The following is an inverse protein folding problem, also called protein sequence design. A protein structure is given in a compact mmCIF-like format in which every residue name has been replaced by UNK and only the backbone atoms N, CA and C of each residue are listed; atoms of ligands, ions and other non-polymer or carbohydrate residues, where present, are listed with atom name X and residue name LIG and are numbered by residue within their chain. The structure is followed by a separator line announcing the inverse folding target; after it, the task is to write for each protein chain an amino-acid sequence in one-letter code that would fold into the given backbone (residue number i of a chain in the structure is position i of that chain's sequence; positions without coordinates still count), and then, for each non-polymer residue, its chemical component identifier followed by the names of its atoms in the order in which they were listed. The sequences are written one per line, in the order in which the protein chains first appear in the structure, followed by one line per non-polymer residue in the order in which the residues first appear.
data_IF_227285163926
#
_entry.id   IF_227285163926
#
_cell.length_a   1.000
_cell.length_b   1.000
_cell.length_c   1.000
_cell.angle_alpha   90.00
_cell.angle_beta   90.00
_cell.angle_gamma   90.00
#
_symmetry.space_group_name_H-M   'P 1'
#
loop_
_entity.id
_entity.type
_entity.pdbx_description
1 polymer ?
#
# COMPACT_ATOMS: atom_id res chain seq x y z
N UNK A 1 -1.63 0.49 -3.90
CA UNK A 1 -2.87 -1.20 -3.12
C UNK A 1 -2.75 -0.90 -1.80
N UNK A 2 -3.76 -1.08 -1.26
CA UNK A 2 -3.94 -1.33 0.32
C UNK A 2 -3.95 -2.92 -0.16
N UNK A 3 -3.19 -3.29 1.18
CA UNK A 3 -3.13 -5.02 1.43
C UNK A 3 -4.27 -5.80 1.13
N UNK A 4 -5.44 -5.09 1.14
CA UNK A 4 -7.06 -5.67 1.07
C UNK A 4 -6.84 -6.90 -0.04
N UNK A 5 -6.66 -5.95 -1.32
CA UNK A 5 -6.45 -6.95 -2.80
C UNK A 5 -5.11 -8.15 -2.30
N UNK A 6 -4.29 -8.20 -1.50
CA UNK A 6 -3.35 -9.11 -1.60
C UNK A 6 -3.75 -10.47 -0.89
N UNK A 7 -5.06 -10.10 -0.24
CA UNK A 7 -5.91 -11.11 0.61
C UNK A 7 -6.87 -11.77 -0.14
N UNK A 8 -6.91 -11.93 -1.95
CA UNK A 8 -8.14 -12.37 -2.76
C UNK A 8 -9.58 -11.97 -2.60
N UNK A 9 -9.62 -11.04 -2.39
CA UNK A 9 -10.89 -9.96 -2.50
C UNK A 9 -11.33 -10.33 -3.80
N UNK A 10 -12.24 -11.38 -4.18
CA UNK A 10 -13.06 -11.59 -5.55
C UNK A 10 -14.05 -11.06 -5.73
N UNK A 11 -13.66 -9.74 -6.51
CA UNK A 11 -14.83 -8.82 -7.33
C UNK A 11 -16.18 -9.35 -7.69
N UNK A 12 -16.67 -9.37 -7.59
CA UNK A 12 -17.82 -9.95 -8.42
C UNK A 12 -17.88 -9.09 -9.60
N UNK A 13 -18.49 -9.87 -10.85
CA UNK A 13 -18.34 -9.06 -11.89
C UNK A 13 -19.06 -7.74 -12.62
N UNK A 14 -20.03 -7.62 -12.10
CA UNK A 14 -20.70 -6.16 -12.09
C UNK A 14 -19.91 -5.09 -11.26
N UNK A 15 -19.37 -5.49 -10.50
CA UNK A 15 -18.14 -4.51 -9.70
C UNK A 15 -17.27 -4.15 -10.77
N UNK A 16 -16.21 -5.23 -11.08
CA UNK A 16 -15.42 -5.07 -12.20
C UNK A 16 -15.91 -3.96 -13.22
N UNK A 17 -16.66 -4.16 -14.40
CA UNK A 17 -17.42 -3.37 -14.75
C UNK A 17 -17.44 -2.02 -14.28
N UNK A 18 -18.27 -1.83 -13.46
CA UNK A 18 -18.69 -0.31 -12.60
C UNK A 18 -17.01 0.17 -12.65
N UNK A 19 -15.76 -0.67 -12.05
CA UNK A 19 -14.34 -0.17 -11.46
C UNK A 19 -13.40 0.37 -12.98
N UNK A 20 -14.23 -0.69 -14.49
CA UNK A 20 -13.30 -0.09 -14.82
C UNK A 20 -13.81 0.73 -16.13
N UNK A 21 -15.35 1.73 -15.69
CA UNK A 21 -15.45 2.64 -15.96
C UNK A 21 -15.02 3.83 -14.81
N UNK A 22 -15.42 3.90 -14.06
CA UNK A 22 -14.33 5.07 -12.63
C UNK A 22 -13.19 5.06 -13.26
N UNK A 23 -12.44 3.81 -13.84
CA UNK A 23 -11.00 4.15 -14.02
C UNK A 23 -10.82 5.15 -14.86
N UNK A 24 -11.75 4.92 -15.92
CA UNK A 24 -11.56 5.52 -17.75
C UNK A 24 -12.00 6.95 -17.21
N UNK A 25 -13.15 7.57 -16.45
CA UNK A 25 -13.56 8.78 -16.00
C UNK A 25 -12.51 9.64 -15.50
N UNK A 26 -11.38 8.90 -14.87
CA UNK A 26 -10.29 8.89 -13.84
C UNK A 26 -11.18 9.59 -12.40
N UNK A 27 -12.50 9.09 -12.43
CA UNK A 27 -13.17 8.78 -10.62
C UNK A 27 -12.21 7.81 -9.76
N UNK A 28 -11.28 6.89 -9.81
CA UNK A 28 -10.89 6.24 -9.27
C UNK A 28 -9.39 5.86 -10.00
N UNK A 29 -8.42 6.42 -8.85
CA UNK A 29 -7.14 6.68 -9.55
C UNK A 29 -6.64 4.76 -9.12
N UNK A 30 -5.62 4.42 -10.08
CA UNK A 30 -5.20 2.98 -10.50
C UNK A 30 -4.22 2.90 -8.92
N UNK A 31 -3.98 3.99 -8.53
CA UNK A 31 -2.78 3.61 -6.81
C UNK A 31 -4.19 2.79 -5.40
N UNK A 32 -5.48 3.50 -5.89
CA UNK A 32 -5.97 3.47 -4.58
C UNK A 32 -5.94 1.27 -4.84
N UNK A 33 -6.15 0.77 -5.72
CA UNK A 33 -6.12 -0.48 -6.04
C UNK A 33 -5.11 -1.31 -6.55
N UNK A 34 -3.70 -1.19 -7.25
CA UNK A 34 -2.66 -1.62 -7.46
C UNK A 34 -1.23 -1.23 -6.69
N UNK A 35 -0.70 -1.95 -6.29
CA UNK A 35 0.54 -1.49 -5.65
C UNK A 35 1.75 -1.24 -6.91
N UNK A 36 2.40 -0.65 -6.66
CA UNK A 36 3.51 -0.06 -7.36
C UNK A 36 4.71 -0.06 -6.13
N UNK A 37 5.85 -1.44 -6.11
CA UNK A 37 6.55 -1.77 -5.54
C UNK A 37 8.07 -1.19 -6.10
N UNK A 38 8.27 -0.53 -5.95
CA UNK A 38 10.02 0.28 -6.17
C UNK A 38 11.39 -0.03 -5.78
N UNK A 39 12.22 -0.68 -5.70
CA UNK A 39 13.48 -0.71 -5.33
C UNK A 39 15.04 -0.47 -6.39
N UNK A 40 16.20 -0.18 -5.88
CA UNK A 40 17.42 0.01 -6.58
C UNK A 40 17.55 -1.45 -6.66
N UNK A 41 18.73 -1.89 -7.68
CA UNK A 41 19.74 -2.68 -7.67
C UNK A 41 21.33 -2.23 -8.22
N UNK A 42 21.63 -2.86 -8.27
CA UNK A 42 23.29 -2.71 -9.00
C UNK A 42 22.94 -2.60 -10.71
N UNK A 43 21.98 -2.95 -10.84
CA UNK A 43 21.71 -2.55 -12.62
C UNK A 43 21.08 -1.22 -12.86
N UNK A 44 20.20 -0.42 -11.78
CA UNK A 44 19.40 0.39 -11.92
C UNK A 44 18.11 0.41 -11.05
N UNK A 45 17.05 1.07 -11.45
CA UNK A 45 15.21 1.08 -10.31
C UNK A 45 14.85 0.14 -10.87
N UNK A 46 14.48 -0.85 -10.56
CA UNK A 46 13.45 -1.71 -10.53
C UNK A 46 11.88 -1.33 -10.23
N UNK A 47 10.89 -1.64 -10.77
CA UNK A 47 9.38 -1.50 -10.29
C UNK A 47 8.68 -2.50 -10.99
N UNK A 48 8.25 -2.46 -10.10
CA UNK A 48 6.69 -3.91 -10.45
C UNK A 48 5.32 -3.69 -9.82
N UNK A 49 4.28 -4.25 -10.17
CA UNK A 49 2.92 -4.03 -10.03
C UNK A 49 2.75 -5.48 -8.45
N UNK A 50 1.97 -5.06 -7.96
CA UNK A 50 1.35 -6.19 -6.82
C UNK A 50 -0.25 -5.88 -7.05
N UNK A 51 -1.27 -6.88 -6.84
CA UNK A 51 -2.73 -7.19 -6.98
C UNK A 51 -3.65 -6.73 -8.23
N UNK A 52 -2.65 -6.85 -9.15
CA UNK A 52 -3.34 -6.65 -11.09
C UNK A 52 -3.91 -8.41 -10.77
N UNK A 53 -3.50 -9.60 -9.94
CA UNK A 53 -3.89 -11.21 -10.05
C UNK A 53 -5.26 -10.65 -9.31
N UNK A 54 -6.02 -9.91 -8.84
CA UNK A 54 -7.16 -10.00 -8.32
C UNK A 54 -7.95 -9.22 -9.08
N UNK A 55 -7.92 -8.93 -10.88
CA UNK A 55 -8.43 -8.73 -11.62
C UNK A 55 -8.20 -9.81 -12.90
N UNK A 56 -7.61 -10.73 -12.30
CA UNK A 56 -7.53 -11.54 -13.25
C UNK A 56 -5.91 -11.31 -14.42
N UNK A 57 -5.14 -10.38 -13.89
CA UNK A 57 -4.25 -9.72 -15.20
C UNK A 57 -3.03 -10.20 -14.53
N UNK A 58 -2.06 -10.10 -15.48
CA UNK A 58 -0.38 -10.66 -14.91
C UNK A 58 0.35 -9.46 -14.38
N UNK A 59 1.25 -9.29 -13.20
CA UNK A 59 1.58 -8.51 -12.71
C UNK A 59 2.48 -7.96 -13.99
N UNK A 60 3.13 -6.79 -13.43
CA UNK A 60 4.10 -6.05 -14.31
C UNK A 60 5.27 -5.86 -13.70
N UNK A 61 6.62 -5.90 -14.56
CA UNK A 61 7.82 -5.31 -14.46
C UNK A 61 8.50 -4.86 -14.94
N UNK A 62 9.62 -3.95 -14.11
CA UNK A 62 10.51 -3.00 -15.21
C UNK A 62 11.48 -3.14 -14.69
N UNK A 63 12.55 -3.60 -15.21
CA UNK A 63 14.38 -4.02 -14.49
C UNK A 63 15.02 -3.04 -14.95
N UNK A 64 15.75 -3.11 -14.33
CA UNK A 64 17.06 -1.80 -14.24
C UNK A 64 17.19 -0.36 -14.91
N UNK A 65 15.78 0.22 -15.06
CA UNK A 65 15.73 1.74 -15.50
C UNK A 65 16.51 2.41 -15.44
N UNK A 66 16.75 4.14 -16.01
CA UNK A 66 17.72 4.61 -15.91
C UNK A 66 16.38 5.99 -15.25
N UNK A 67 15.86 5.82 -14.72
CA UNK A 67 14.49 6.58 -14.16
C UNK A 67 14.39 7.04 -12.95
N UNK A 68 13.91 8.40 -12.10
CA UNK A 68 13.57 8.27 -10.83
C UNK A 68 12.28 7.76 -10.27
N UNK A 69 12.30 7.49 -9.33
CA UNK A 69 11.27 6.73 -8.50
C UNK A 69 9.57 6.99 -9.48
N UNK A 70 9.44 8.71 -9.28
CA UNK A 70 7.64 8.92 -9.58
C UNK A 70 7.68 8.47 -10.83
N UNK A 71 8.73 9.10 -11.78
CA UNK A 71 8.84 8.45 -13.14
C UNK A 71 8.45 6.87 -13.64
N UNK A 72 9.39 6.07 -12.93
CA UNK A 72 9.23 4.43 -12.82
C UNK A 72 7.58 4.40 -12.79
N UNK A 73 7.00 4.89 -11.51
CA UNK A 73 5.46 4.49 -10.86
C UNK A 73 4.98 4.87 -11.89
N UNK A 74 4.84 6.08 -12.60
CA UNK A 74 3.44 6.39 -13.49
C UNK A 74 4.33 5.92 -14.86
N UNK A 75 5.06 5.21 -15.20
CA UNK A 75 4.96 4.74 -15.90
C UNK A 75 4.40 2.80 -16.02
N UNK A 76 4.80 2.50 -15.37
CA UNK A 76 3.79 1.27 -14.84
C UNK A 76 2.33 1.55 -14.38
N UNK A 77 1.89 2.56 -13.99
CA UNK A 77 0.92 2.78 -13.75
C UNK A 77 -0.04 2.68 -14.77
N UNK A 78 0.19 3.92 -15.59
CA UNK A 78 -0.51 3.87 -17.37
C UNK A 78 -0.82 2.65 -17.76
N UNK A 79 0.19 1.31 -18.18
CA UNK A 79 -0.38 0.33 -18.30
C UNK A 79 -1.20 -0.34 -17.75
N UNK A 80 -0.60 0.02 -16.45
CA UNK A 80 -1.86 -0.96 -15.79
C UNK A 80 -3.12 -0.95 -15.54
N UNK A 81 -3.55 0.86 -15.87
CA UNK A 81 -4.54 1.25 -15.94
C UNK A 81 -5.56 1.32 -17.10
N UNK A 82 -4.34 0.85 -18.44
CA UNK A 82 -5.20 0.08 -19.14
C UNK A 82 -5.39 -0.57 -19.67
N UNK A 83 -4.57 -1.73 -19.17
CA UNK A 83 -4.97 -3.43 -18.96
C UNK A 83 -6.19 -3.46 -18.05
N UNK A 84 -6.48 -2.57 -16.71
CA UNK A 84 -7.77 -3.17 -16.30
C UNK A 84 -8.82 -1.95 -16.99
N UNK A 85 -8.79 -1.06 -17.19
CA UNK A 85 -10.06 -0.07 -17.68
C UNK A 85 -10.60 -0.27 -18.98
N UNK A 86 -9.60 -1.16 -20.33
CA UNK A 86 -9.93 -1.44 -21.34
C UNK A 86 -10.36 -3.24 -21.57
N UNK A 87 -9.75 -3.93 -19.99
CA UNK A 87 -10.16 -5.18 -19.82
C UNK A 87 -9.58 -6.02 -20.62
N UNK A 88 -8.12 -5.41 -21.15
CA UNK A 88 -7.77 -6.48 -22.61
C UNK A 88 -6.41 -7.34 -21.32
N UNK A 89 -5.72 -8.23 -22.51
CA UNK A 89 -4.70 -8.70 -22.09
C UNK A 89 -3.60 -8.69 -22.70
N UNK A 90 -2.74 -8.62 -22.10
CA UNK A 90 -1.23 -8.23 -23.12
C UNK A 90 -0.47 -9.68 -23.12
N UNK A 91 0.20 -9.77 -24.09
CA UNK A 91 1.02 -11.36 -24.71
C UNK A 91 2.48 -10.63 -24.69
N UNK A 92 3.13 -12.04 -24.73
CA UNK A 92 4.83 -12.12 -24.37
C UNK A 92 5.08 -11.55 -26.62
N UNK A 93 5.57 -11.01 -26.84
CA UNK A 93 6.43 -10.25 -28.27
C UNK A 93 5.23 -8.74 -28.36
N UNK A 94 4.33 -8.38 -27.78
CA UNK A 94 3.83 -7.05 -28.22
C UNK A 94 4.19 -5.90 -28.05
N UNK A 95 4.06 -4.99 -28.05
CA UNK A 95 4.72 -3.65 -27.48
C UNK A 95 3.00 -2.49 -26.94
N UNK A 96 3.35 -2.07 -25.88
CA UNK A 96 2.72 -0.90 -25.40
C UNK A 96 3.50 0.21 -25.30
N UNK A 97 2.74 1.70 -26.17
CA UNK A 97 3.20 2.93 -25.73
C UNK A 97 2.42 3.81 -25.32
N UNK A 98 2.79 4.89 -25.57
CA UNK A 98 1.56 6.21 -24.69
C UNK A 98 2.03 7.56 -25.67
N UNK A 99 2.83 6.90 -26.90
CA UNK A 99 2.65 8.05 -28.20
C UNK A 99 2.76 7.16 -29.39
N UNK A 100 2.91 7.69 -30.25
CA UNK A 100 2.99 6.40 -32.21
C UNK A 100 4.54 6.74 -31.79
N UNK A 101 5.72 6.90 -31.61
CA UNK A 101 6.90 6.38 -31.20
C UNK A 101 7.66 5.96 -30.52
N UNK A 102 6.54 6.51 -29.29
CA UNK A 102 6.89 5.84 -27.69
C UNK A 102 6.52 4.17 -27.63
N UNK A 103 7.71 3.10 -27.80
CA UNK A 103 7.18 1.46 -27.54
C UNK A 103 7.95 0.86 -27.36
N UNK A 104 7.39 0.35 -26.01
CA UNK A 104 8.13 -0.34 -25.17
C UNK A 104 7.74 -1.66 -25.46
N UNK A 105 8.57 -2.94 -25.41
CA UNK A 105 8.49 -4.51 -25.65
C UNK A 105 7.72 -5.00 -24.66
N UNK A 106 6.74 -6.28 -24.75
CA UNK A 106 6.39 -7.17 -23.27
C UNK A 106 7.20 -8.15 -23.43
N UNK A 107 7.72 -8.86 -22.25
CA UNK A 107 8.37 -10.06 -22.65
C UNK A 107 7.74 -10.72 -21.71
N UNK A 108 6.77 -11.95 -21.82
CA UNK A 108 6.83 -12.90 -20.57
C UNK A 108 7.49 -13.89 -19.52
N UNK A 109 7.64 -13.76 -18.59
CA UNK A 109 9.30 -14.66 -17.86
C UNK A 109 8.54 -14.85 -16.37
N UNK A 110 9.69 -15.66 -15.98
CA UNK A 110 9.44 -15.81 -14.31
C UNK A 110 9.74 -14.32 -13.41
N UNK A 111 9.08 -14.15 -12.69
CA UNK A 111 9.04 -12.59 -11.55
C UNK A 111 10.00 -12.65 -11.23
N UNK A 112 10.64 -11.48 -11.08
CA UNK A 112 12.40 -11.45 -10.56
C UNK A 112 11.91 -10.54 -9.15
N UNK A 113 11.14 -9.65 -9.31
CA UNK A 113 10.87 -8.48 -8.22
C UNK A 113 9.51 -9.38 -7.08
N UNK A 114 9.25 -10.87 -7.50
CA UNK A 114 7.99 -11.38 -7.40
C UNK A 114 8.19 -12.79 -7.19
N UNK A 115 7.51 -13.31 -6.62
CA UNK A 115 7.75 -15.05 -6.47
C UNK A 115 8.37 -15.66 -7.48
N UNK A 116 9.32 -16.95 -7.83
CA UNK A 116 10.15 -16.78 -8.82
C UNK A 116 8.93 -18.28 -9.81
N UNK A 117 7.99 -18.68 -9.31
CA UNK A 117 6.78 -19.38 -9.55
C UNK A 117 5.62 -18.88 -10.13
N UNK A 118 5.55 -17.15 -10.22
CA UNK A 118 4.62 -16.42 -10.70
C UNK A 118 5.26 -15.43 -12.21
N UNK A 119 4.61 -15.95 -12.85
CA UNK A 119 5.17 -15.65 -14.92
C UNK A 119 4.77 -13.51 -13.98
N UNK A 120 5.18 -13.16 -15.06
CA UNK A 120 5.20 -11.54 -15.13
C UNK A 120 5.20 -10.71 -16.37
N UNK A 121 5.12 -9.66 -16.65
CA UNK A 121 5.34 -9.09 -18.25
C UNK A 121 5.98 -8.13 -17.53
N UNK A 122 7.16 -8.41 -17.99
CA UNK A 122 8.55 -7.46 -18.07
C UNK A 122 8.45 -6.64 -19.53
N UNK A 123 8.34 -5.17 -18.94
CA UNK A 123 7.71 -4.02 -20.18
C UNK A 123 9.34 -3.48 -20.29
N UNK A 124 9.77 -3.42 -21.17
CA UNK A 124 11.34 -2.64 -21.80
C UNK A 124 10.84 -0.97 -21.07
N UNK A 125 12.13 -0.03 -20.42
CA UNK A 125 12.05 1.17 -20.58
C UNK A 125 13.35 1.73 -21.21
N UNK A 126 12.90 2.48 -21.82
CA UNK A 126 13.81 3.12 -22.38
C UNK A 126 13.51 4.80 -21.82
N UNK A 127 14.46 5.49 -21.46
CA UNK A 127 14.14 6.60 -21.25
C UNK A 127 13.98 7.90 -22.33
N UNK A 128 13.38 8.39 -22.91
CA UNK A 128 12.49 8.95 -24.00
C UNK A 128 13.80 10.41 -23.97
N UNK A 129 14.43 9.60 -25.56
CA UNK A 129 15.36 11.04 -26.04
C UNK A 129 15.22 12.52 -25.42
N UNK A 130 15.28 12.99 -24.91
CA UNK A 130 14.82 14.44 -24.63
C UNK A 130 15.14 15.31 -25.96
N UNK A 131 14.00 16.08 -26.48
CA UNK A 131 14.40 16.89 -27.67
C UNK A 131 15.31 17.51 -27.18
N UNK A 132 16.33 18.29 -28.53
CA UNK A 132 17.39 18.88 -27.96
C UNK A 132 16.91 20.79 -28.02
N UNK A 133 17.67 21.13 -27.12
CA UNK A 133 17.44 22.72 -26.74
C UNK A 133 16.93 23.37 -28.13
N UNK A 134 15.54 23.84 -27.42
CA UNK A 134 15.48 25.14 -28.36
C UNK A 134 15.95 26.15 -27.42
N UNK A 135 16.92 26.80 -27.87
CA UNK A 135 17.36 27.98 -27.58
C UNK A 135 16.90 29.25 -27.80
N UNK A 136 15.72 29.58 -27.25
CA UNK A 136 15.81 31.18 -27.87
C UNK A 136 14.39 31.98 -27.08
N UNK A 137 15.14 32.32 -25.98
CA UNK A 137 14.17 33.66 -25.23
C UNK A 137 13.02 34.46 -25.54
N UNK A 138 12.13 34.45 -24.12
CA UNK A 138 10.64 35.02 -24.40
C UNK A 138 10.04 35.36 -22.97
N UNK A 139 10.19 36.46 -21.57
CA UNK A 139 9.50 36.37 -20.90
C UNK A 139 8.30 36.66 -21.25
N UNK A 140 7.46 36.30 -20.67
CA UNK A 140 6.06 36.11 -19.95
C UNK A 140 5.69 35.61 -18.89
N UNK A 141 5.40 36.43 -17.89
CA UNK A 141 5.09 36.38 -16.52
C UNK A 141 3.55 35.53 -16.63
N UNK A 142 3.43 34.28 -16.34
CA UNK A 142 2.39 33.49 -15.74
C UNK A 142 2.79 32.67 -14.32
N UNK A 143 2.03 33.35 -13.96
CA UNK A 143 1.79 32.66 -12.66
C UNK A 143 1.15 31.42 -12.70
N UNK A 144 1.69 29.76 -12.69
CA UNK A 144 1.44 28.87 -12.81
C UNK A 144 1.99 28.06 -11.83
N UNK A 145 1.88 28.01 -10.89
CA UNK A 145 1.74 26.94 -9.84
C UNK A 145 1.65 26.15 -10.25
N UNK A 146 2.52 25.07 -10.96
CA UNK A 146 3.01 23.47 -11.00
C UNK A 146 2.49 22.76 -9.65
N UNK A 147 1.98 22.71 -9.05
CA UNK A 147 2.32 21.37 -7.97
C UNK A 147 2.90 20.22 -8.54
N UNK A 148 4.21 20.30 -8.69
CA UNK A 148 5.37 19.03 -8.66
C UNK A 148 4.74 18.58 -7.45
N UNK A 149 3.87 17.55 -7.66
CA UNK A 149 3.73 16.32 -6.75
C UNK A 149 5.08 15.71 -6.18
N UNK A 150 5.45 16.42 -5.11
CA UNK A 150 6.98 16.12 -4.33
C UNK A 150 6.60 14.89 -3.95
N UNK A 151 7.19 13.69 -4.30
CA UNK A 151 7.09 12.68 -3.57
C UNK A 151 7.54 12.72 -2.31
N UNK A 152 6.54 12.90 -1.09
CA UNK A 152 6.39 13.22 0.21
C UNK A 152 7.05 11.80 0.45
N UNK A 153 8.08 11.98 0.96
CA UNK A 153 9.10 10.99 2.07
C UNK A 153 7.64 10.68 2.98
N UNK A 154 7.27 9.09 3.06
CA UNK A 154 6.27 8.37 4.03
C UNK A 154 6.33 9.74 5.05
N UNK A 155 5.20 9.90 5.31
CA UNK A 155 4.88 10.38 7.18
C UNK A 155 5.28 9.74 8.17
N UNK A 156 6.46 9.86 9.15
CA UNK A 156 7.22 9.40 9.72
C UNK A 156 6.77 9.96 11.16
N UNK A 157 6.63 9.36 12.52
CA UNK A 157 6.98 9.90 13.47
C UNK A 157 8.22 10.30 14.20
N UNK A 158 8.28 11.62 14.73
CA UNK A 158 9.48 12.00 14.93
C UNK A 158 10.27 10.76 16.16
N UNK A 159 11.36 10.87 16.31
CA UNK A 159 11.80 10.62 17.68
C UNK A 159 11.46 10.83 18.70
N UNK A 160 10.85 11.66 18.79
CA UNK A 160 9.91 12.18 20.94
C UNK A 160 8.84 11.84 20.24
N UNK A 161 8.41 11.68 19.28
CA UNK A 161 6.59 10.95 19.27
C UNK A 161 6.87 9.72 19.27
N UNK A 162 8.28 8.47 18.54
CA UNK A 162 8.58 7.03 18.69
C UNK A 162 8.49 6.68 20.17
N UNK A 163 8.91 7.82 21.01
CA UNK A 163 9.72 6.94 22.51
C UNK A 163 8.23 7.43 23.04
N UNK A 164 7.82 8.29 22.77
CA UNK A 164 5.95 8.67 23.61
C UNK A 164 5.44 7.30 23.10
N UNK A 165 4.60 6.80 22.31
CA UNK A 165 4.13 6.15 21.63
C UNK A 165 4.44 4.56 22.50
N UNK A 166 5.69 4.15 22.08
CA UNK A 166 6.09 3.04 23.03
C UNK A 166 6.32 2.96 24.71
N UNK A 167 6.66 4.45 25.15
CA UNK A 167 6.31 4.64 26.21
C UNK A 167 4.91 4.39 26.52
N UNK A 168 3.58 4.39 25.87
CA UNK A 168 2.96 4.56 26.18
C UNK A 168 2.80 2.61 26.12
N UNK A 169 2.67 2.39 25.29
CA UNK A 169 2.16 1.30 24.69
C UNK A 169 2.97 0.25 26.09
N UNK A 170 4.05 0.51 26.43
CA UNK A 170 4.54 0.11 27.29
C UNK A 170 4.03 0.03 29.06
N UNK A 171 3.35 0.72 29.67
CA UNK A 171 2.76 1.51 30.46
C UNK A 171 1.38 0.88 29.89
N UNK A 172 0.44 0.58 28.87
CA UNK A 172 -0.48 -0.10 28.98
C UNK A 172 -0.93 -1.28 28.56
N UNK A 173 -0.05 -1.65 27.69
CA UNK A 173 -0.12 -3.08 26.93
C UNK A 173 1.19 -3.99 27.68
N UNK A 174 1.98 -3.46 27.93
CA UNK A 174 3.56 -3.86 28.66
C UNK A 174 4.87 -3.72 27.93
N UNK A 175 5.87 -4.76 27.77
CA UNK A 175 7.27 -4.59 27.41
C UNK A 175 6.94 -4.97 25.98
N UNK A 176 7.43 -4.41 24.88
CA UNK A 176 7.58 -4.40 23.31
C UNK A 176 8.73 -5.81 23.60
N UNK A 177 8.69 -6.65 22.92
CA UNK A 177 9.55 -7.48 22.89
C UNK A 177 10.52 -7.65 21.17
N UNK A 178 9.13 -7.45 20.59
CA UNK A 178 9.46 -7.65 19.29
C UNK A 178 9.11 -6.88 18.53
N UNK A 179 9.30 -6.48 17.00
CA UNK A 179 8.78 -5.40 16.01
C UNK A 179 9.11 -5.84 14.49
N UNK A 180 8.31 -5.93 14.25
CA UNK A 180 7.54 -6.01 12.59
C UNK A 180 7.55 -4.95 11.79
N UNK A 181 9.07 -4.76 11.02
CA UNK A 181 9.48 -3.28 10.57
C UNK A 181 9.33 -3.50 9.51
N UNK A 182 7.98 -2.38 8.77
CA UNK A 182 8.01 -1.92 7.60
C UNK A 182 9.22 -1.75 6.81
N UNK A 183 9.29 -2.51 4.96
CA UNK A 183 10.44 -2.47 5.08
C UNK A 183 10.57 -1.30 3.54
N UNK A 184 9.24 -1.04 2.83
CA UNK A 184 8.06 -0.41 2.11
C UNK A 184 7.34 0.31 2.71
N UNK A 185 7.08 2.03 2.54
CA UNK A 185 6.31 2.65 3.28
C UNK A 185 5.77 3.64 1.84
N UNK A 186 4.35 3.77 1.47
CA UNK A 186 4.13 4.66 0.28
C UNK A 186 3.82 5.80 1.04
N UNK A 187 3.34 5.81 1.79
CA UNK A 187 2.64 7.09 2.23
C UNK A 187 3.03 7.16 4.18
N UNK A 188 3.02 6.35 4.82
CA UNK A 188 3.10 6.32 5.85
C UNK A 188 4.08 4.82 6.06
N UNK A 189 5.29 5.35 7.29
CA UNK A 189 5.85 4.06 7.53
C UNK A 189 5.03 3.29 9.31
N UNK A 190 4.67 2.37 8.55
CA UNK A 190 3.78 1.25 9.94
C UNK A 190 4.46 0.34 10.19
N UNK A 191 5.09 0.49 11.47
CA UNK A 191 5.49 -1.00 12.25
C UNK A 191 4.67 -1.83 13.04
N UNK A 192 5.26 -2.93 13.68
CA UNK A 192 3.90 -3.63 14.45
C UNK A 192 4.91 -3.89 15.29
N UNK A 193 4.36 -3.20 16.62
CA UNK A 193 5.04 -4.32 18.13
C UNK A 193 4.47 -5.25 18.29
N UNK A 194 5.18 -5.86 18.71
CA UNK A 194 4.35 -7.51 20.06
C UNK A 194 4.80 -6.98 21.04
N UNK A 195 3.60 -7.28 21.77
CA UNK A 195 3.66 -7.28 23.32
C UNK A 195 3.23 -8.46 23.47
N UNK A 196 4.32 -9.74 24.37
CA UNK A 196 3.62 -11.11 24.58
C UNK A 196 2.77 -10.96 25.72
N UNK A 197 2.44 -12.31 26.03
CA UNK A 197 1.57 -12.71 26.96
C UNK A 197 2.40 -12.70 28.37
N UNK A 198 2.01 -12.55 29.64
CA UNK A 198 2.27 -12.52 31.16
C UNK A 198 1.52 -13.13 31.91
N UNK A 199 2.06 -13.50 32.97
CA UNK A 199 1.08 -13.80 33.86
C UNK A 199 -0.55 -13.11 34.06
N UNK A 200 -0.30 -11.69 33.97
CA UNK A 200 -1.81 -11.02 34.24
C UNK A 200 -2.53 -10.89 33.02
N UNK A 201 -1.76 -11.33 31.77
CA UNK A 201 -2.19 -11.51 30.55
C UNK A 201 -2.26 -12.74 29.86
N UNK A 202 -2.90 -13.88 29.28
CA UNK A 202 -2.81 -14.61 28.50
C UNK A 202 -3.09 -14.48 27.06
N UNK A 203 -2.61 -13.72 27.06
CA UNK A 203 -3.19 -12.99 24.96
C UNK A 203 -1.62 -12.19 24.46
N UNK A 204 -1.52 -12.27 23.57
CA UNK A 204 -0.42 -11.84 23.04
C UNK A 204 -0.72 -10.35 22.22
N UNK A 205 -0.26 -9.02 22.25
CA UNK A 205 -0.99 -7.83 21.72
C UNK A 205 0.22 -7.23 20.89
N UNK A 206 -0.82 -7.17 19.02
CA UNK A 206 0.31 -6.31 18.55
C UNK A 206 -0.65 -4.75 18.10
N UNK A 207 0.34 -3.75 17.99
CA UNK A 207 0.04 -2.62 17.73
C UNK A 207 0.87 -1.48 16.64
N UNK A 208 -0.16 -1.17 15.73
CA UNK A 208 0.99 -0.54 15.16
C UNK A 208 1.79 0.98 15.80
N UNK A 209 2.68 1.15 14.76
CA UNK A 209 3.58 2.02 15.67
C UNK A 209 3.81 3.34 14.24
N UNK A 210 3.45 4.29 13.90
CA UNK A 210 3.88 4.86 12.97
C UNK A 210 2.03 5.41 12.71
N UNK A 211 0.90 5.19 12.36
CA UNK A 211 -0.46 5.65 11.55
C UNK A 211 -0.35 6.86 12.66
N UNK A 212 -0.01 7.52 13.51
CA UNK A 212 -0.74 8.35 14.30
C UNK A 212 0.30 9.57 13.37
N UNK A 213 1.27 9.02 12.99
CA UNK A 213 2.26 10.16 12.39
C UNK A 213 1.11 10.99 11.50
N UNK A 214 0.27 10.44 10.29
CA UNK A 214 -0.31 10.83 9.19
C UNK A 214 -1.76 11.34 10.58
N UNK A 215 -2.21 12.88 10.14
CA UNK A 215 -3.53 13.53 10.56
C UNK A 215 -4.70 13.21 9.95
N UNK A 216 -5.31 12.06 10.86
CA UNK A 216 -6.82 11.58 10.05
C UNK A 216 -7.95 12.96 9.75
N UNK A 217 -8.45 12.48 8.76
CA UNK A 217 -9.74 13.68 8.65
C UNK A 217 -11.04 13.76 9.19
N UNK A 218 -10.73 14.33 10.64
CA UNK A 218 -11.91 14.52 11.83
C UNK A 218 -12.92 14.98 11.54
N UNK A 219 -14.05 14.84 11.39
CA UNK A 219 -15.11 16.43 11.44
C UNK A 219 -14.68 17.16 12.31
N UNK A 220 -15.04 18.14 12.04
CA UNK A 220 -14.33 19.54 13.00
C UNK A 220 -15.60 19.60 13.96
N UNK A 221 -16.97 19.14 14.20
CA UNK A 221 -17.83 19.22 15.29
C UNK A 221 -16.96 17.58 16.59
N UNK A 222 -15.98 16.64 15.98
CA UNK A 222 -15.27 16.08 16.82
C UNK A 222 -13.68 16.85 17.30
N UNK A 223 -13.67 17.68 17.07
CA UNK A 223 -12.00 18.28 17.37
C UNK A 223 -11.79 18.68 18.38
N UNK A 224 -12.80 19.27 19.64
CA UNK A 224 -12.70 18.92 20.85
C UNK A 224 -11.90 17.47 21.74
N UNK A 225 -11.98 16.46 20.60
CA UNK A 225 -11.79 15.20 21.24
C UNK A 225 -10.54 14.57 20.82
N UNK A 226 -9.36 15.64 20.00
CA UNK A 226 -8.41 15.34 19.40
C UNK A 226 -8.25 13.72 18.87
N UNK A 227 -9.01 13.13 18.10
CA UNK A 227 -9.36 11.85 17.39
C UNK A 227 -8.54 11.82 15.56
N UNK A 228 -7.86 12.71 15.73
CA UNK A 228 -7.02 12.79 14.50
C UNK A 228 -5.72 12.35 14.36
N UNK A 229 -5.12 11.30 15.68
CA UNK A 229 -3.86 10.46 15.97
C UNK A 229 -4.67 9.39 16.54
N UNK A 230 -4.25 8.28 16.05
CA UNK A 230 -4.15 6.92 16.82
C UNK A 230 -3.67 6.16 15.99
N UNK A 231 -3.09 5.00 17.12
CA UNK A 231 -2.52 3.95 16.72
C UNK A 231 -3.85 3.11 17.00
N UNK A 232 -3.29 1.63 16.21
CA UNK A 232 -4.73 0.31 16.31
C UNK A 232 -3.64 -0.97 17.11
N UNK A 233 -4.89 -1.34 17.73
CA UNK A 233 -4.31 -2.89 18.52
C UNK A 233 -4.94 -4.04 18.29
N UNK A 234 -4.94 -4.88 18.45
CA UNK A 234 -5.32 -6.45 17.90
C UNK A 234 -5.06 -6.88 19.31
N UNK A 235 -5.54 -8.02 19.68
CA UNK A 235 -5.16 -9.40 20.99
C UNK A 235 -5.66 -10.51 20.24
N UNK A 236 -5.05 -11.26 20.53
CA UNK A 236 -4.19 -12.50 20.07
C UNK A 236 -3.97 -13.63 20.72
N UNK A 237 -4.81 -14.95 21.04
CA UNK A 237 -4.57 -15.84 21.70
C UNK A 237 -2.55 -15.95 22.17
N UNK A 238 -2.07 -16.23 23.18
CA UNK A 238 -1.52 -16.47 23.71
C UNK A 238 -0.10 -17.30 23.07
N UNK A 239 -0.86 -18.45 22.23
CA UNK A 239 -0.19 -19.48 21.47
C UNK A 239 0.30 -18.95 19.55
N UNK A 240 -0.18 -17.56 19.78
CA UNK A 240 -0.26 -17.27 18.65
C UNK A 240 0.82 -16.96 17.60
N UNK A 241 1.37 -17.52 16.51
CA UNK A 241 2.91 -17.69 15.84
C UNK A 241 3.28 -16.14 15.50
N UNK A 242 4.34 -16.15 15.91
CA UNK A 242 4.58 -14.82 15.17
C UNK A 242 6.21 -15.34 14.59
N UNK A 243 6.77 -16.32 14.71
CA UNK A 243 8.16 -16.99 13.96
C UNK A 243 8.25 -16.96 12.40
N UNK A 244 8.94 -16.03 11.80
CA UNK A 244 9.16 -16.04 10.18
C UNK A 244 9.19 -16.90 9.47
N UNK A 245 8.51 -18.26 10.06
CA UNK A 245 8.49 -19.16 8.67
C UNK A 245 6.92 -19.30 9.08
N UNK A 246 6.12 -19.24 10.21
CA UNK A 246 4.77 -19.29 10.32
C UNK A 246 4.37 -18.26 9.66
N UNK A 247 4.96 -16.94 9.74
CA UNK A 247 4.23 -15.52 9.22
C UNK A 247 4.46 -15.47 7.41
N UNK A 248 4.81 -16.60 7.00
CA UNK A 248 4.84 -17.00 5.25
C UNK A 248 3.14 -17.53 5.13
N UNK A 249 2.52 -17.86 6.12
CA UNK A 249 1.13 -18.37 6.05
C UNK A 249 0.44 -17.21 6.43
N UNK A 250 -1.14 -17.07 5.44
CA UNK A 250 -1.81 -16.13 5.62
C UNK A 250 -2.60 -16.57 7.02
N UNK A 251 -2.88 -17.57 7.38
CA UNK A 251 -3.41 -18.15 8.71
C UNK A 251 -3.18 -17.78 10.09
N UNK A 252 -1.65 -17.10 9.81
CA UNK A 252 -0.96 -16.51 10.76
C UNK A 252 -0.54 -14.96 10.69
N UNK A 253 -0.76 -14.79 9.55
CA UNK A 253 -0.23 -13.31 8.85
C UNK A 253 -1.09 -12.14 9.12
N UNK A 254 -2.63 -12.66 8.75
CA UNK A 254 -3.32 -11.61 8.85
C UNK A 254 -4.04 -10.14 9.89
N UNK A 255 -3.70 -11.13 10.85
CA UNK A 255 -3.71 -9.73 11.75
C UNK A 255 -3.13 -8.50 11.67
N UNK A 256 -1.56 -8.73 11.54
CA UNK A 256 -0.55 -8.04 10.72
C UNK A 256 -1.01 -7.14 9.36
N UNK A 257 -1.49 -7.79 8.42
CA UNK A 257 -2.06 -7.50 7.12
C UNK A 257 -3.17 -6.56 7.46
N UNK A 258 -4.32 -6.84 8.41
CA UNK A 258 -5.55 -6.36 9.06
C UNK A 258 -5.10 -5.14 9.97
N UNK A 259 -4.20 -4.62 10.87
CA UNK A 259 -3.74 -3.70 10.89
C UNK A 259 -3.03 -2.37 10.35
N UNK A 260 -2.13 -2.91 9.12
CA UNK A 260 -0.96 -2.12 8.25
C UNK A 260 -2.26 -1.67 7.08
N UNK A 261 -3.96 -2.43 6.69
CA UNK A 261 -4.95 -2.13 6.15
C UNK A 261 -5.72 -0.75 6.67
N UNK A 262 -5.95 -1.01 7.73
CA UNK A 262 -6.74 -0.30 8.78
C UNK A 262 -5.89 0.83 9.02
N UNK A 263 -4.55 0.77 9.17
CA UNK A 263 -3.44 2.02 9.54
C UNK A 263 -4.05 3.31 8.06
N UNK A 264 -3.62 2.40 6.54
CA UNK A 264 -3.67 3.45 5.52
C UNK A 264 -5.18 3.76 4.99
N UNK A 265 -6.73 3.33 5.78
CA UNK A 265 -7.62 3.47 5.38
C UNK A 265 -7.95 4.66 5.28
N UNK A 266 -7.82 5.26 6.73
CA UNK A 266 -7.42 7.27 6.92
C UNK A 266 -7.19 7.96 5.38
N UNK A 267 -5.71 7.85 4.94
CA UNK A 267 -5.24 8.05 3.93
C UNK A 267 -5.99 8.08 2.74
N UNK A 268 -5.89 6.85 2.50
CA UNK A 268 -6.59 5.92 1.35
C UNK A 268 -8.26 6.27 1.13
N UNK A 269 -9.16 7.00 1.89
CA UNK A 269 -10.49 7.24 1.95
C UNK A 269 -10.21 9.10 2.38
N UNK A 270 -9.66 9.66 2.89
CA UNK A 270 -9.98 11.01 3.11
C UNK A 270 -10.43 11.35 4.31
N UNK A 271 -10.73 10.17 5.16
CA UNK A 271 -11.59 10.17 6.14
C UNK A 271 -10.76 9.69 7.64
N UNK A 272 -11.48 8.79 8.50
CA UNK A 272 -10.55 8.88 9.69
C UNK A 272 -11.14 7.63 10.78
N UNK A 273 -10.70 6.79 11.72
CA UNK A 273 -11.08 5.80 12.12
C UNK A 273 -10.82 6.12 13.73
N UNK A 274 -12.25 5.53 14.58
CA UNK A 274 -12.54 6.05 15.95
C UNK A 274 -13.23 4.87 16.06
N UNK A 275 -13.44 5.01 17.53
CA UNK A 275 -14.30 4.15 18.59
C UNK A 275 -16.08 3.84 17.89
N UNK A 276 -16.08 2.80 17.66
CA UNK A 276 -17.59 1.76 17.16
C UNK A 276 -17.70 2.16 15.52
N UNK A 277 -16.60 2.70 14.88
CA UNK A 277 -16.43 2.07 13.36
C UNK A 277 -16.42 0.97 13.35
N UNK A 278 -16.71 0.53 12.17
CA UNK A 278 -17.07 -0.99 11.54
C UNK A 278 -16.43 -1.05 10.29
N UNK A 279 -14.97 -2.21 9.79
CA UNK A 279 -14.85 -1.87 8.59
C UNK A 279 -15.04 -3.40 8.27
N UNK A 280 -15.84 -3.98 6.82
CA UNK A 280 -16.03 -5.11 6.59
C UNK A 280 -15.34 -5.56 5.48
N UNK A 281 -14.75 -6.58 5.38
CA UNK A 281 -13.90 -7.37 4.81
C UNK A 281 -14.86 -8.19 3.40
N UNK A 282 -16.24 -8.56 4.21
CA UNK A 282 -17.27 -9.16 3.10
C UNK A 282 -16.82 -10.72 3.41
N UNK A 283 -15.40 -11.16 2.82
CA UNK A 283 -14.49 -12.71 2.81
C UNK A 283 -13.68 -12.44 4.53
N UNK A 284 -13.83 -13.98 4.69
CA UNK A 284 -13.28 -14.27 6.13
C UNK A 284 -11.53 -13.66 5.86
N UNK A 285 -10.96 -13.04 6.30
CA UNK A 285 -9.34 -12.47 6.71
C UNK A 285 -8.47 -13.56 6.65
N UNK A 286 -8.47 -14.84 6.77
CA UNK A 286 -8.40 -15.75 6.02
C UNK A 286 -8.93 -17.50 6.34
N UNK A 287 -8.29 -18.16 5.62
CA UNK A 287 -9.04 -19.61 5.86
C UNK A 287 -9.41 -20.26 7.16
N UNK A 288 -8.55 -20.14 7.87
CA UNK A 288 -8.78 -20.67 9.40
C UNK A 288 -9.44 -19.64 10.59
N UNK A 289 -10.16 -18.67 10.04
CA UNK A 289 -11.12 -17.62 10.46
C UNK A 289 -12.58 -17.46 9.91
N UNK A 290 -13.37 -17.64 10.81
CA UNK A 290 -14.44 -16.75 9.84
C UNK A 290 -15.00 -15.54 10.60
N UNK A 291 -14.25 -14.40 10.90
CA UNK A 291 -13.98 -13.37 10.61
C UNK A 291 -14.16 -12.54 9.52
N UNK A 292 -14.40 -11.94 9.13
CA UNK A 292 -15.08 -10.64 8.08
C UNK A 292 -15.10 -9.64 8.50
N UNK A 293 -15.09 -8.82 9.81
CA UNK A 293 -15.16 -7.48 9.89
C UNK A 293 -14.62 -6.94 10.89
N UNK A 294 -13.89 -6.27 11.06
CA UNK A 294 -13.23 -4.98 12.30
C UNK A 294 -14.45 -3.91 12.94
N UNK A 295 -14.38 -4.26 14.41
CA UNK A 295 -14.71 -3.14 15.01
C UNK A 295 -13.59 -2.81 15.88
N UNK A 296 -13.98 -1.07 15.39
CA UNK A 296 -12.56 -0.38 16.39
C UNK A 296 -13.54 -0.41 17.96
N UNK A 297 -13.08 -0.57 18.99
CA UNK A 297 -13.58 -0.28 20.37
C UNK A 297 -12.45 0.79 20.80
N UNK A 298 -12.77 1.55 21.51
CA UNK A 298 -12.01 2.29 22.66
C UNK A 298 -10.95 1.59 23.41
N UNK A 299 -9.72 2.09 24.12
CA UNK A 299 -9.57 1.12 25.37
C UNK A 299 -10.68 1.14 26.62
N UNK A 300 -10.85 0.41 27.65
CA UNK A 300 -11.52 0.11 28.39
C UNK A 300 -11.27 0.68 29.45
N UNK A 301 -9.62 1.29 29.89
CA UNK A 301 -9.14 1.49 31.12
C UNK A 301 -7.62 2.03 30.76
N UNK A 302 -7.50 2.72 29.70
CA UNK A 302 -6.40 3.29 29.67
C UNK A 302 -6.03 4.97 29.87
#
# INVERSE_FOLDING_TARGET
ATGVYTSGVVFEPRFYEGFADMLKEDELPIFNWIWFGLYRSEGGLNGYTYGMDVFGKEEMEVLNADAEPGELRDFLASPASYVLACDVTLKDGETIGFAADDKHTITRSPGISLPEEQMTLKISYEPSEGSPDDDGGGHSDNDDTQDEEEFSNPEVYTEEEMEAVEGHIEQYFGKVENVFHELVSPDIHVDICVVPPSEERDYCTLVTMGMGAHRMNVPEELAEYKLERAELAIALPADWKLDQESMKDEKWYWPIRLLKSLARLPINCDSWLGHGHTVENREPFADNTKLCTATLIGPQDT
#
